data_IF_707132403294
#
_entry.id   IF_707132403294
#
_cell.length_a   1.000
_cell.length_b   1.000
_cell.length_c   1.000
_cell.angle_alpha   90.00
_cell.angle_beta   90.00
_cell.angle_gamma   90.00
#
_symmetry.space_group_name_H-M   'P 1'
#
loop_
_entity.id
_entity.type
_entity.pdbx_description
1 polymer ?
#
# COMPACT_ATOMS: atom_id res chain seq x y z
N UNK A 1 -5.04 -38.83 36.36
CA UNK A 1 -4.11 -37.92 34.88
C UNK A 1 -5.10 -37.60 34.39
N UNK A 2 -5.57 -36.56 33.97
CA UNK A 2 -5.82 -36.09 32.67
C UNK A 2 -6.71 -34.73 32.91
N UNK A 3 -6.10 -33.68 32.61
CA UNK A 3 -7.05 -32.45 32.25
C UNK A 3 -5.94 -31.10 32.01
N UNK A 4 -5.44 -31.83 30.10
CA UNK A 4 -5.00 -30.53 29.60
C UNK A 4 -6.06 -30.14 28.11
N UNK A 5 -7.10 -29.62 27.87
CA UNK A 5 -7.88 -29.50 26.37
C UNK A 5 -8.79 -28.06 27.16
N UNK A 6 -8.84 -26.41 27.28
CA UNK A 6 -9.22 -26.17 27.24
C UNK A 6 -8.71 -24.79 26.96
N UNK A 7 -8.07 -24.11 26.09
CA UNK A 7 -7.03 -23.28 25.27
C UNK A 7 -7.57 -22.37 23.72
N UNK A 8 -8.14 -23.55 23.24
CA UNK A 8 -7.80 -22.99 21.95
C UNK A 8 -9.74 -22.35 21.58
N UNK A 9 -10.58 -23.02 22.53
CA UNK A 9 -11.69 -22.39 21.69
C UNK A 9 -12.29 -20.88 22.25
N UNK A 10 -11.52 -20.30 22.94
CA UNK A 10 -11.88 -18.82 23.63
C UNK A 10 -11.12 -17.72 22.68
N UNK A 11 -10.06 -18.06 21.85
CA UNK A 11 -9.48 -16.81 21.19
C UNK A 11 -10.60 -16.47 19.72
N UNK A 12 -10.77 -17.67 19.17
CA UNK A 12 -11.73 -17.47 18.29
C UNK A 12 -12.92 -16.91 17.96
N UNK A 13 -13.87 -16.93 19.11
CA UNK A 13 -15.15 -16.46 19.77
C UNK A 13 -14.98 -14.54 19.99
N UNK A 14 -14.16 -14.21 20.50
CA UNK A 14 -13.88 -13.14 20.67
C UNK A 14 -13.37 -11.64 19.98
N UNK A 15 -12.42 -12.76 18.76
CA UNK A 15 -12.24 -12.30 17.30
C UNK A 15 -13.40 -11.81 16.64
N UNK A 16 -14.01 -12.46 16.51
CA UNK A 16 -15.70 -12.13 16.01
C UNK A 16 -16.24 -11.43 16.37
N UNK A 17 -16.15 -11.00 17.70
CA UNK A 17 -16.78 -10.20 18.35
C UNK A 17 -16.62 -8.75 18.20
N UNK A 18 -15.44 -8.67 18.55
CA UNK A 18 -14.19 -7.36 17.89
C UNK A 18 -14.83 -7.24 16.78
N UNK A 19 -14.31 -7.74 15.42
CA UNK A 19 -14.90 -7.52 14.27
C UNK A 19 -16.50 -7.32 13.75
N UNK A 20 -17.51 -7.83 14.57
CA UNK A 20 -18.60 -7.81 14.20
C UNK A 20 -19.16 -5.90 15.19
N UNK A 21 -18.22 -5.51 16.07
CA UNK A 21 -18.45 -4.36 16.79
C UNK A 21 -17.54 -3.44 16.11
N UNK A 22 -17.11 -3.57 15.22
CA UNK A 22 -16.29 -2.46 14.37
C UNK A 22 -16.78 -2.12 13.05
N UNK A 23 -17.17 -2.65 12.19
CA UNK A 23 -18.03 -2.85 11.22
C UNK A 23 -19.18 -1.61 10.97
N UNK A 24 -19.83 -1.54 12.07
CA UNK A 24 -20.88 -0.46 11.67
C UNK A 24 -20.13 1.06 12.14
N UNK A 25 -18.96 0.60 13.21
CA UNK A 25 -18.21 2.41 12.91
C UNK A 25 -17.29 2.88 11.83
N UNK A 26 -17.48 1.94 10.67
CA UNK A 26 -16.42 2.23 9.66
C UNK A 26 -17.41 2.73 8.35
N UNK A 27 -18.50 2.65 8.77
CA UNK A 27 -19.61 2.99 7.21
C UNK A 27 -19.39 4.29 7.68
N UNK A 28 -19.08 5.24 6.47
CA UNK A 28 -19.33 6.47 6.08
C UNK A 28 -17.85 6.98 6.30
N UNK A 29 -16.90 6.15 6.70
CA UNK A 29 -15.34 6.41 6.59
C UNK A 29 -14.41 5.67 5.62
N UNK A 30 -13.76 6.32 4.90
CA UNK A 30 -12.78 5.54 4.21
C UNK A 30 -12.32 4.38 4.25
N UNK A 31 -12.43 3.76 5.39
CA UNK A 31 -12.31 2.27 5.92
C UNK A 31 -13.56 1.52 5.21
N UNK A 32 -12.86 0.30 4.46
CA UNK A 32 -13.75 -0.17 3.64
C UNK A 32 -14.20 -1.74 5.16
N UNK A 33 -15.90 -1.93 5.02
CA UNK A 33 -16.51 -2.76 5.79
C UNK A 33 -15.66 -4.44 5.92
N UNK A 34 -15.42 -4.50 4.62
CA UNK A 34 -14.78 -6.16 4.36
C UNK A 34 -13.67 -5.95 4.55
N UNK A 35 -12.66 -5.53 3.61
CA UNK A 35 -10.79 -5.24 4.14
C UNK A 35 -10.66 -4.94 5.22
N UNK A 36 -11.42 -3.88 5.95
CA UNK A 36 -11.01 -2.95 6.87
C UNK A 36 -9.30 -2.02 6.96
N UNK A 37 -9.08 -2.34 5.46
CA UNK A 37 -8.03 -1.21 5.10
C UNK A 37 -8.87 -0.17 4.89
N UNK A 38 -8.12 1.23 4.85
CA UNK A 38 -8.45 2.70 4.58
C UNK A 38 -7.81 2.99 3.37
N UNK A 39 -8.36 3.14 2.24
CA UNK A 39 -7.51 3.99 0.86
C UNK A 39 -7.04 4.96 1.07
N UNK A 40 -7.21 6.37 2.06
CA UNK A 40 -5.94 7.33 2.16
C UNK A 40 -4.75 6.73 2.78
N UNK A 41 -4.61 5.41 2.72
CA UNK A 41 -3.04 5.44 2.93
C UNK A 41 -2.11 5.37 1.17
N UNK A 42 -2.90 5.41 0.55
CA UNK A 42 -2.46 5.42 -1.04
C UNK A 42 -1.75 6.83 -1.09
N UNK A 43 -2.36 7.79 -0.08
CA UNK A 43 -2.26 9.29 -0.69
C UNK A 43 -0.57 9.62 -0.97
N UNK A 44 -0.04 9.00 -0.10
CA UNK A 44 1.71 9.07 0.43
C UNK A 44 2.46 8.89 -1.23
N UNK A 45 1.63 7.89 -1.89
CA UNK A 45 2.53 7.49 -3.08
C UNK A 45 1.81 8.07 -3.56
N UNK A 46 0.97 8.97 -3.69
CA UNK A 46 0.19 9.62 -5.19
C UNK A 46 1.24 10.79 -5.24
N UNK A 47 1.29 11.98 -4.11
CA UNK A 47 2.65 12.57 -4.16
C UNK A 47 3.86 12.19 -4.55
N UNK A 48 4.64 10.72 -3.95
CA UNK A 48 5.82 10.36 -4.80
C UNK A 48 5.41 10.48 -6.60
N UNK A 49 4.02 9.76 -7.12
CA UNK A 49 3.83 9.48 -8.90
C UNK A 49 3.96 11.16 -8.94
N UNK A 50 3.33 11.90 -8.02
CA UNK A 50 3.52 13.49 -8.73
C UNK A 50 4.57 14.11 -8.92
N UNK A 51 5.50 13.77 -8.54
CA UNK A 51 7.11 14.06 -8.05
C UNK A 51 7.55 13.59 -9.49
N UNK A 52 7.41 12.28 -9.65
CA UNK A 52 8.21 11.45 -10.66
C UNK A 52 7.74 12.42 -12.17
N UNK A 53 6.32 12.60 -12.52
CA UNK A 53 5.89 12.94 -13.26
C UNK A 53 6.35 14.64 -13.48
N UNK A 54 6.67 15.14 -12.57
CA UNK A 54 7.34 16.47 -12.82
C UNK A 54 8.48 16.73 -13.34
N UNK A 55 9.28 15.28 -13.10
CA UNK A 55 10.82 15.53 -12.89
C UNK A 55 11.42 15.99 -14.83
N UNK A 56 10.81 15.48 -15.60
CA UNK A 56 11.03 15.07 -17.27
C UNK A 56 11.17 16.95 -17.43
N UNK A 57 10.15 17.81 -16.37
CA UNK A 57 10.11 20.05 -17.04
C UNK A 57 11.01 20.40 -15.81
N UNK A 58 10.82 19.99 -14.57
CA UNK A 58 11.82 20.14 -13.82
C UNK A 58 12.11 19.20 -12.56
N UNK A 59 13.99 18.60 -13.55
CA UNK A 59 14.77 17.68 -13.21
C UNK A 59 15.16 17.33 -11.58
N UNK A 60 15.07 19.13 -10.76
CA UNK A 60 14.87 19.40 -9.31
C UNK A 60 14.04 18.74 -8.69
N UNK A 61 13.09 18.51 -9.44
CA UNK A 61 11.63 17.80 -8.56
C UNK A 61 12.33 16.50 -8.09
N UNK A 62 13.38 15.35 -8.73
CA UNK A 62 14.40 14.21 -8.37
C UNK A 62 14.71 14.11 -7.03
N UNK A 63 15.21 15.51 -6.32
CA UNK A 63 15.60 15.73 -5.00
C UNK A 63 14.36 15.37 -3.86
N UNK A 64 13.16 15.72 -4.33
CA UNK A 64 12.06 16.12 -3.38
C UNK A 64 11.68 14.45 -3.53
N UNK A 65 11.96 14.01 -4.80
CA UNK A 65 11.34 12.24 -4.98
C UNK A 65 12.18 11.12 -3.87
N UNK A 66 13.70 11.94 -3.72
CA UNK A 66 14.68 10.89 -3.11
C UNK A 66 14.71 12.08 -1.64
N UNK A 67 13.89 12.17 -1.18
CA UNK A 67 13.46 13.05 0.18
C UNK A 67 12.55 12.22 0.35
N UNK A 68 12.08 11.90 0.30
CA UNK A 68 10.60 11.04 -0.16
C UNK A 68 10.77 9.24 0.74
N UNK A 69 10.43 9.20 1.97
CA UNK A 69 10.37 8.06 2.33
C UNK A 69 9.12 7.23 2.37
N UNK A 70 9.22 5.85 2.06
CA UNK A 70 8.15 5.03 2.82
C UNK A 70 7.45 5.13 3.80
N UNK A 71 6.48 4.71 4.05
CA UNK A 71 6.02 4.53 5.49
C UNK A 71 5.06 3.34 5.45
N UNK A 72 5.23 2.19 6.90
CA UNK A 72 4.15 1.90 6.88
C UNK A 72 2.52 2.15 7.54
N UNK A 73 1.80 0.94 6.88
CA UNK A 73 0.17 1.68 7.44
C UNK A 73 0.01 2.21 8.49
N UNK A 74 1.20 1.42 9.53
CA UNK A 74 0.50 2.21 11.14
C UNK A 74 1.58 3.48 11.16
N UNK A 75 2.26 3.39 10.57
CA UNK A 75 3.45 5.22 10.72
C UNK A 75 2.67 5.94 10.00
N UNK A 76 1.87 5.59 8.59
CA UNK A 76 1.02 6.82 7.89
C UNK A 76 -0.04 7.33 8.58
N UNK A 77 -0.69 6.51 9.44
CA UNK A 77 -1.93 7.04 10.28
C UNK A 77 -1.26 7.37 11.61
N UNK A 78 -0.43 6.94 12.37
CA UNK A 78 -0.10 7.20 13.37
C UNK A 78 0.59 8.96 13.60
N UNK A 79 1.30 9.33 12.05
CA UNK A 79 1.69 10.44 12.15
C UNK A 79 0.60 11.26 11.34
N UNK A 80 -0.05 11.09 10.37
CA UNK A 80 -1.72 11.43 10.28
C UNK A 80 -2.74 12.28 10.69
N UNK A 81 -2.89 13.48 10.62
CA UNK A 81 -3.94 14.29 10.78
C UNK A 81 -5.72 14.00 10.43
N UNK A 82 -5.46 12.40 10.07
CA UNK A 82 -7.41 12.09 9.54
C UNK A 82 -7.97 11.80 11.10
N UNK A 83 -8.92 12.14 10.52
CA UNK A 83 -10.36 12.17 11.30
C UNK A 83 -10.48 10.67 11.86
N UNK A 84 -10.39 9.35 11.39
CA UNK A 84 -10.34 7.91 11.41
C UNK A 84 -9.16 7.78 11.57
N UNK A 85 -7.98 8.37 11.81
CA UNK A 85 -6.88 7.60 11.75
C UNK A 85 -6.79 6.64 13.33
N UNK A 86 -6.94 6.54 14.26
CA UNK A 86 -7.34 5.69 15.33
C UNK A 86 -8.05 4.31 14.87
N UNK A 87 -9.19 4.88 14.40
CA UNK A 87 -10.21 3.88 13.40
C UNK A 87 -9.36 2.73 12.90
N UNK A 88 -9.05 3.43 11.81
CA UNK A 88 -7.92 2.82 10.29
C UNK A 88 -6.87 1.86 11.13
N UNK A 89 -6.13 2.06 12.61
CA UNK A 89 -5.14 1.56 13.14
C UNK A 89 -5.76 0.41 13.73
N UNK A 90 -6.90 0.31 14.22
CA UNK A 90 -7.79 -0.43 14.91
C UNK A 90 -8.72 -1.47 14.02
N UNK A 91 -8.76 -1.22 12.62
CA UNK A 91 -9.43 -1.73 11.97
C UNK A 91 -8.50 -3.24 11.41
N UNK A 92 -6.95 -2.11 10.81
CA UNK A 92 -5.93 -2.93 10.65
C UNK A 92 -5.02 -3.95 11.45
N UNK A 93 -5.44 -3.51 12.71
CA UNK A 93 -4.94 -4.67 13.80
C UNK A 93 -5.69 -6.46 13.33
N UNK A 94 -6.65 -5.94 13.06
CA UNK A 94 -7.46 -7.37 13.30
C UNK A 94 -8.45 -7.26 11.70
N UNK A 95 -7.67 -6.75 10.62
CA UNK A 95 -7.78 -7.04 9.12
C UNK A 95 -7.40 -8.65 9.17
N UNK A 96 -8.54 -8.83 7.89
CA UNK A 96 -8.80 -10.24 7.75
C UNK A 96 -7.61 -10.38 6.62
N UNK A 97 -7.09 -11.70 6.45
CA UNK A 97 -5.56 -11.88 6.29
C UNK A 97 -5.69 -12.16 4.83
N UNK A 98 -6.97 -12.80 4.57
CA UNK A 98 -7.07 -12.72 2.80
C UNK A 98 -7.01 -11.40 2.04
N UNK A 99 -6.73 -10.12 3.30
CA UNK A 99 -6.92 -8.87 2.21
C UNK A 99 -5.79 -8.17 2.44
N UNK A 100 -5.09 -8.78 4.27
CA UNK A 100 -4.17 -7.90 4.66
C UNK A 100 -2.87 -8.39 4.22
N UNK A 101 -2.83 -9.98 3.99
CA UNK A 101 -1.18 -10.27 3.14
C UNK A 101 -1.02 -9.88 2.14
N UNK A 102 -1.96 -10.02 1.39
CA UNK A 102 -1.48 -9.76 -0.14
C UNK A 102 -1.29 -7.98 -0.49
N UNK A 103 -2.02 -7.61 0.48
CA UNK A 103 -2.12 -5.96 0.61
C UNK A 103 -0.76 -5.70 1.16
N UNK A 104 -0.02 -6.01 2.19
CA UNK A 104 1.32 -6.18 2.53
C UNK A 104 2.37 -6.15 1.80
N UNK A 105 2.35 -7.66 0.86
CA UNK A 105 2.86 -7.97 -0.29
C UNK A 105 2.98 -6.74 -1.45
N UNK A 106 2.17 -6.32 -1.83
CA UNK A 106 2.20 -5.51 -2.61
C UNK A 106 2.54 -4.34 -2.43
N UNK A 107 2.46 -3.55 -1.17
CA UNK A 107 3.01 -2.65 -1.03
C UNK A 107 4.79 -2.76 -0.57
N UNK A 108 4.85 -3.94 0.29
CA UNK A 108 6.52 -4.13 0.11
C UNK A 108 7.22 -4.41 -1.44
N UNK A 109 6.20 -4.62 -2.20
CA UNK A 109 7.40 -4.60 -3.32
C UNK A 109 7.05 -3.26 -4.46
N UNK A 110 5.93 -2.89 -3.58
CA UNK A 110 5.76 -1.18 -4.56
C UNK A 110 7.18 -0.55 -3.90
N UNK A 111 7.04 -0.61 -2.61
CA UNK A 111 8.65 0.08 -1.98
C UNK A 111 9.92 -0.40 -2.43
N UNK A 112 10.22 -1.46 -2.52
CA UNK A 112 11.52 -2.48 -2.99
C UNK A 112 11.46 -1.27 -4.58
N UNK A 113 10.82 -1.48 -5.58
CA UNK A 113 11.18 -0.88 -6.27
C UNK A 113 11.44 0.52 -7.11
N UNK A 114 11.13 1.23 -5.83
CA UNK A 114 11.07 2.12 -5.89
C UNK A 114 12.44 3.20 -5.58
N UNK A 115 13.66 2.67 -5.39
CA UNK A 115 15.20 3.55 -5.07
C UNK A 115 15.70 2.80 -6.85
N UNK A 116 15.12 1.49 -6.94
CA UNK A 116 16.04 1.82 -8.89
C UNK A 116 15.16 2.07 -9.71
N UNK A 117 13.84 2.92 -9.86
CA UNK A 117 13.60 3.77 -10.14
C UNK A 117 14.19 5.11 -10.36
N UNK A 118 14.47 5.42 -9.06
CA UNK A 118 15.26 6.57 -8.51
C UNK A 118 16.94 6.93 -9.05
N UNK A 119 17.49 5.62 -9.29
CA UNK A 119 18.98 5.59 -9.67
C UNK A 119 19.02 5.77 -11.47
N UNK A 120 17.79 5.17 -12.00
CA UNK A 120 17.52 5.15 -13.29
C UNK A 120 16.94 6.46 -13.99
N UNK A 121 16.24 7.31 -12.99
CA UNK A 121 16.09 8.73 -13.50
C UNK A 121 17.15 9.75 -13.53
N UNK A 122 18.35 9.63 -12.28
CA UNK A 122 19.49 9.95 -11.45
C UNK A 122 19.98 10.32 -12.68
N UNK A 123 20.31 8.75 -13.45
CA UNK A 123 21.61 8.44 -14.46
C UNK A 123 20.92 9.52 -15.62
N UNK A 124 19.41 8.89 -15.89
CA UNK A 124 19.14 9.86 -17.09
C UNK A 124 19.18 11.83 -16.82
N UNK A 125 18.91 11.68 -16.25
CA UNK A 125 19.31 13.43 -15.71
C UNK A 125 20.48 13.75 -15.67
N UNK A 126 21.62 12.82 -15.45
CA UNK A 126 23.14 13.52 -15.72
C UNK A 126 23.45 13.24 -16.84
N UNK A 127 23.09 12.20 -17.66
CA UNK A 127 23.38 11.99 -18.71
C UNK A 127 22.82 13.62 -19.50
N UNK A 128 22.03 14.18 -19.44
CA UNK A 128 21.62 15.25 -20.10
C UNK A 128 20.33 14.93 -21.48
N UNK A 129 19.95 13.69 -21.41
CA UNK A 129 19.28 13.04 -22.36
C UNK A 129 18.01 13.71 -21.98
N UNK A 130 17.25 13.87 -22.34
CA UNK A 130 15.54 14.67 -22.14
C UNK A 130 14.96 13.87 -22.32
N UNK A 131 15.03 12.93 -23.23
CA UNK A 131 13.98 11.81 -23.66
C UNK A 131 14.25 10.09 -22.79
N UNK A 132 15.82 10.36 -22.57
CA UNK A 132 15.46 9.48 -21.01
C UNK A 132 15.20 9.52 -20.13
N UNK A 133 15.20 10.52 -19.74
CA UNK A 133 14.15 11.60 -18.54
C UNK A 133 13.08 11.24 -18.87
N UNK A 134 12.39 11.74 -19.50
CA UNK A 134 10.91 11.51 -20.16
C UNK A 134 10.72 9.87 -20.12
N UNK A 135 11.14 8.93 -20.71
CA UNK A 135 10.93 7.28 -20.41
C UNK A 135 11.20 7.24 -19.20
N UNK A 136 12.41 6.93 -18.24
CA UNK A 136 12.15 6.41 -16.80
C UNK A 136 11.17 7.08 -15.91
N UNK A 137 10.91 8.42 -16.27
CA UNK A 137 10.06 9.20 -15.07
C UNK A 137 8.36 8.62 -15.50
N UNK A 138 8.09 7.96 -16.72
CA UNK A 138 6.93 7.68 -16.99
C UNK A 138 6.86 6.28 -16.71
N UNK A 139 7.97 4.88 -17.08
CA UNK A 139 8.30 3.84 -16.49
C UNK A 139 7.89 3.95 -14.94
N UNK A 140 8.46 4.15 -14.37
CA UNK A 140 8.41 4.54 -12.87
C UNK A 140 6.55 4.63 -12.14
N UNK A 141 6.06 5.65 -12.98
CA UNK A 141 4.83 6.62 -12.39
C UNK A 141 4.15 5.61 -12.93
N UNK A 142 3.73 4.84 -14.14
CA UNK A 142 2.91 4.14 -14.63
C UNK A 142 3.30 2.83 -14.09
N UNK A 143 4.17 2.01 -13.42
CA UNK A 143 4.21 0.65 -12.86
C UNK A 143 3.97 0.97 -11.52
N UNK A 144 4.20 1.85 -11.02
CA UNK A 144 3.91 2.63 -9.53
C UNK A 144 2.20 2.81 -9.42
N UNK A 145 1.78 2.90 -10.13
CA UNK A 145 0.38 3.49 -10.87
C UNK A 145 -0.12 2.30 -10.53
N UNK A 146 0.08 1.20 -11.29
CA UNK A 146 -0.81 -0.37 -11.71
C UNK A 146 -0.48 -1.19 -10.09
N UNK A 147 0.61 -0.94 -9.51
CA UNK A 147 0.85 -1.57 -8.25
C UNK A 147 -0.60 -0.94 -7.34
N UNK A 148 -0.48 0.41 -7.48
CA UNK A 148 -1.14 1.41 -6.56
C UNK A 148 -2.88 0.70 -6.38
N UNK A 149 -2.88 0.59 -7.99
CA UNK A 149 -4.42 -0.44 -8.38
C UNK A 149 -4.49 -1.04 -7.68
N UNK A 150 -4.24 -1.90 -7.62
CA UNK A 150 -3.85 -3.57 -6.75
C UNK A 150 -4.10 -3.43 -5.43
N UNK A 151 -3.21 -2.29 -4.57
CA UNK A 151 -3.47 -1.87 -3.49
C UNK A 151 -4.68 -1.36 -2.92
N UNK A 152 -5.21 -0.37 -4.04
CA UNK A 152 -6.34 -0.07 -4.12
C UNK A 152 -7.65 -0.71 -4.14
N UNK A 153 -7.75 -1.87 -4.91
CA UNK A 153 -8.62 -2.50 -4.77
C UNK A 153 -8.77 -3.54 -3.82
N UNK A 154 -7.68 -4.15 -3.21
CA UNK A 154 -7.60 -4.70 -1.80
C UNK A 154 -8.36 -3.74 -0.57
N UNK A 155 -7.78 -2.85 -1.17
CA UNK A 155 -7.85 -1.76 0.39
C UNK A 155 -10.01 -1.55 0.29
N UNK A 156 -9.92 -2.09 -0.81
CA UNK A 156 -11.80 -1.42 -1.11
C UNK A 156 -12.42 -3.13 -1.03
N UNK A 157 -11.78 -4.16 -0.26
CA UNK A 157 -12.02 -5.15 -0.33
C UNK A 157 -12.12 -6.14 -1.50
N UNK A 158 -12.08 -5.35 -2.79
CA UNK A 158 -12.26 -6.15 -4.24
C UNK A 158 -10.47 -7.90 -4.39
N UNK A 159 -11.07 -8.80 -4.84
CA UNK A 159 -10.46 -9.90 -4.62
C UNK A 159 -9.66 -9.38 -6.06
N UNK A 160 -8.61 -9.08 -7.04
CA UNK A 160 -8.37 -8.84 -8.01
C UNK A 160 -8.60 -10.30 -8.78
N UNK A 161 -9.41 -10.58 -9.84
CA UNK A 161 -9.72 -12.03 -10.14
C UNK A 161 -8.40 -12.12 -10.95
N UNK A 162 -7.45 -12.48 -10.15
CA UNK A 162 -5.91 -12.93 -11.04
C UNK A 162 -6.08 -14.41 -10.51
N UNK A 163 -6.64 -15.45 -11.43
CA UNK A 163 -6.10 -16.55 -11.47
C UNK A 163 -4.40 -16.77 -10.67
N UNK A 164 -4.75 -17.82 -9.67
CA UNK A 164 -3.53 -17.91 -8.88
C UNK A 164 -2.26 -18.04 -9.02
N UNK A 165 -2.09 -18.02 -10.55
CA UNK A 165 -0.56 -17.63 -11.15
C UNK A 165 -0.44 -16.31 -12.20
N UNK A 166 -1.09 -15.68 -12.06
CA UNK A 166 -0.77 -14.30 -12.83
C UNK A 166 -0.01 -13.51 -11.07
N UNK A 167 -0.33 -13.77 -10.18
CA UNK A 167 0.69 -12.83 -9.03
C UNK A 167 1.97 -13.28 -8.94
N UNK A 168 2.43 -14.67 -9.39
CA UNK A 168 3.52 -15.84 -9.75
C UNK A 168 4.06 -15.51 -10.51
N UNK A 169 3.31 -15.00 -12.26
CA UNK A 169 3.82 -14.70 -13.29
C UNK A 169 4.03 -12.84 -13.82
N UNK A 170 3.12 -12.37 -12.47
CA UNK A 170 4.10 -10.84 -12.28
C UNK A 170 4.94 -10.62 -11.33
N UNK A 171 5.73 -11.85 -10.65
CA UNK A 171 6.56 -12.09 -9.68
C UNK A 171 7.71 -12.42 -9.93
N UNK A 172 7.78 -13.08 -11.51
CA UNK A 172 9.02 -13.37 -12.02
C UNK A 172 10.03 -12.30 -12.89
N UNK A 173 9.65 -11.28 -12.46
CA UNK A 173 10.67 -9.92 -13.33
C UNK A 173 11.32 -9.37 -12.10
#
# INVERSE_FOLDING_TARGET
MFRAAHTAQNKTSASLSTAALLRPRLAGTNINEQSFLATDYLNHFSELVLLLNLIPERPDCLDDARAWTPKTYEEYFAEGQFAYSTLAMKAYAIAPSEFKIPFETTVERLNSQIPEYLDRIETAVKSGNRELVTHESANASQTLQRLMDVVSALANGERPSMDDNAIDDLLEL
#
